data_IF_267343531071
#
_entry.id   IF_267343531071
#
_cell.length_a   1.000
_cell.length_b   1.000
_cell.length_c   1.000
_cell.angle_alpha   90.00
_cell.angle_beta   90.00
_cell.angle_gamma   90.00
#
_symmetry.space_group_name_H-M   'P 1'
#
loop_
_entity.id
_entity.type
_entity.pdbx_description
1 polymer ?
#
# COMPACT_ATOMS: atom_id res chain seq x y z
N UNK A 1 17.79 -28.75 -15.13
CA UNK A 1 17.77 -27.01 -13.77
C UNK A 1 19.32 -27.15 -12.98
N UNK A 2 19.36 -28.02 -11.74
CA UNK A 2 20.38 -28.18 -11.06
C UNK A 2 21.74 -27.96 -11.75
N UNK A 3 22.23 -28.74 -12.81
CA UNK A 3 23.34 -29.02 -13.45
C UNK A 3 23.51 -27.61 -14.53
N UNK A 4 22.62 -26.49 -15.03
CA UNK A 4 22.84 -26.05 -16.31
C UNK A 4 23.48 -24.66 -15.35
N UNK A 5 24.39 -24.09 -15.61
CA UNK A 5 24.90 -22.57 -14.86
C UNK A 5 23.86 -21.31 -15.48
N UNK A 6 23.74 -20.61 -15.13
CA UNK A 6 22.94 -19.46 -15.28
C UNK A 6 24.08 -18.29 -15.62
N UNK A 7 24.18 -18.48 -17.31
CA UNK A 7 25.24 -17.11 -18.23
C UNK A 7 23.92 -15.98 -19.05
N UNK A 8 24.69 -15.55 -19.50
CA UNK A 8 23.85 -13.86 -20.00
C UNK A 8 23.09 -14.48 -21.07
N UNK A 9 22.51 -15.67 -21.75
CA UNK A 9 22.49 -16.09 -22.65
C UNK A 9 21.24 -17.08 -22.25
N UNK A 10 20.69 -17.50 -20.87
CA UNK A 10 19.94 -18.32 -20.28
C UNK A 10 19.36 -17.36 -18.93
N UNK A 11 19.69 -16.40 -18.87
CA UNK A 11 19.00 -15.17 -17.15
C UNK A 11 17.62 -15.16 -17.59
N UNK A 12 17.11 -14.62 -18.75
CA UNK A 12 15.93 -14.70 -18.97
C UNK A 12 14.80 -15.70 -18.36
N UNK A 13 15.00 -16.90 -19.34
CA UNK A 13 14.66 -18.49 -19.03
C UNK A 13 15.02 -18.45 -17.72
N UNK A 14 16.14 -18.60 -17.20
CA UNK A 14 15.92 -18.96 -15.76
C UNK A 14 14.75 -17.36 -15.05
N UNK A 15 14.53 -16.70 -14.65
CA UNK A 15 14.19 -15.75 -14.20
C UNK A 15 12.40 -15.98 -14.68
N UNK A 16 12.02 -16.12 -15.60
CA UNK A 16 10.77 -16.42 -16.05
C UNK A 16 9.94 -18.06 -15.40
N UNK A 17 11.39 -18.61 -15.74
CA UNK A 17 10.96 -20.27 -14.36
C UNK A 17 10.81 -19.82 -13.49
N UNK A 18 11.81 -19.50 -12.54
CA UNK A 18 11.69 -19.30 -11.49
C UNK A 18 10.49 -18.12 -10.63
N UNK A 19 10.27 -17.28 -11.40
CA UNK A 19 8.57 -16.80 -11.16
C UNK A 19 7.67 -18.04 -11.03
N UNK A 20 7.68 -18.65 -12.24
CA UNK A 20 6.85 -20.11 -12.99
C UNK A 20 6.45 -20.64 -11.19
N UNK A 21 7.98 -20.94 -10.94
CA UNK A 21 8.29 -22.14 -10.10
C UNK A 21 7.56 -21.68 -8.24
N UNK A 22 8.11 -20.18 -7.82
CA UNK A 22 7.94 -19.37 -6.63
C UNK A 22 5.99 -18.94 -6.54
N UNK A 23 5.69 -18.65 -7.85
CA UNK A 23 4.00 -18.08 -7.22
C UNK A 23 3.43 -19.32 -7.95
N UNK A 24 3.77 -20.35 -9.13
CA UNK A 24 2.27 -21.10 -9.36
C UNK A 24 3.03 -22.50 -8.62
N UNK A 25 3.70 -23.08 -9.20
CA UNK A 25 4.37 -24.76 -9.41
C UNK A 25 4.59 -24.98 -7.73
N UNK A 26 5.27 -24.58 -7.25
CA UNK A 26 5.11 -25.11 -5.31
C UNK A 26 3.81 -25.25 -4.37
N UNK A 27 3.52 -24.32 -4.96
CA UNK A 27 1.98 -24.12 -4.42
C UNK A 27 0.97 -25.09 -5.29
N UNK A 28 0.97 -25.68 -6.40
CA UNK A 28 0.24 -25.93 -7.18
C UNK A 28 -1.36 -26.95 -6.71
N UNK A 29 -0.93 -27.80 -6.13
CA UNK A 29 -2.18 -28.28 -5.35
C UNK A 29 -3.08 -27.82 -4.28
N UNK A 30 -2.39 -26.97 -3.87
CA UNK A 30 -3.32 -26.08 -3.05
C UNK A 30 -3.78 -25.59 -4.15
N UNK A 31 -3.42 -24.48 -5.02
CA UNK A 31 -4.21 -22.99 -5.65
C UNK A 31 -4.89 -23.81 -6.49
N UNK A 32 -4.96 -25.44 -6.83
CA UNK A 32 -5.67 -25.83 -7.94
C UNK A 32 -6.86 -26.12 -6.85
N UNK A 33 -6.66 -26.86 -5.32
CA UNK A 33 -8.48 -27.19 -4.55
C UNK A 33 -9.37 -25.87 -4.56
N UNK A 34 -8.18 -24.71 -4.24
CA UNK A 34 -8.77 -23.48 -3.87
C UNK A 34 -9.58 -22.76 -5.02
N UNK A 35 -9.28 -23.17 -6.59
CA UNK A 35 -9.77 -22.91 -8.11
C UNK A 35 -10.63 -23.69 -8.21
N UNK A 36 -10.64 -24.99 -7.78
CA UNK A 36 -11.79 -25.76 -8.05
C UNK A 36 -13.17 -25.25 -7.11
N UNK A 37 -12.97 -25.31 -6.08
CA UNK A 37 -13.78 -24.86 -4.90
C UNK A 37 -14.84 -23.89 -5.38
N UNK A 38 -13.78 -22.62 -5.40
CA UNK A 38 -14.87 -21.66 -6.28
C UNK A 38 -15.37 -21.85 -7.08
N UNK A 39 -14.85 -22.44 -8.14
CA UNK A 39 -15.98 -22.37 -9.24
C UNK A 39 -17.09 -23.96 -9.07
N UNK A 40 -17.26 -24.78 -7.47
CA UNK A 40 -18.03 -25.74 -7.84
C UNK A 40 -19.03 -24.43 -7.21
N UNK A 41 -18.61 -23.42 -6.89
CA UNK A 41 -19.82 -22.65 -6.64
C UNK A 41 -20.61 -21.38 -7.30
N UNK A 42 -19.16 -20.91 -8.24
CA UNK A 42 -19.52 -19.75 -8.99
C UNK A 42 -19.06 -20.06 -10.25
N UNK A 43 -20.09 -20.44 -11.41
CA UNK A 43 -19.80 -20.54 -12.99
C UNK A 43 -18.16 -19.67 -13.35
N UNK A 44 -17.26 -20.47 -14.07
CA UNK A 44 -15.85 -19.74 -14.07
C UNK A 44 -16.00 -18.58 -15.44
N UNK A 45 -17.53 -18.85 -16.15
CA UNK A 45 -17.74 -18.25 -17.61
C UNK A 45 -18.32 -16.36 -16.77
N UNK A 46 -18.85 -16.56 -15.66
CA UNK A 46 -19.07 -15.80 -14.25
C UNK A 46 -18.21 -14.05 -14.07
N UNK A 47 -16.73 -15.20 -14.26
CA UNK A 47 -15.44 -14.32 -13.77
C UNK A 47 -14.62 -14.02 -14.76
N UNK A 48 -14.61 -14.68 -15.98
CA UNK A 48 -13.78 -14.54 -17.38
C UNK A 48 -13.87 -13.23 -17.64
N UNK A 49 -14.79 -12.23 -17.41
CA UNK A 49 -15.01 -10.75 -17.84
C UNK A 49 -14.57 -9.64 -16.91
N UNK A 50 -13.88 -10.16 -15.53
CA UNK A 50 -13.67 -9.60 -14.88
C UNK A 50 -11.44 -9.47 -14.79
N UNK A 51 -11.07 -8.27 -14.63
CA UNK A 51 -9.84 -8.38 -14.51
C UNK A 51 -9.21 -8.43 -13.00
N UNK A 52 -8.07 -8.68 -12.67
CA UNK A 52 -7.81 -9.29 -11.08
C UNK A 52 -8.32 -7.82 -10.31
N UNK A 53 -8.20 -6.48 -10.51
CA UNK A 53 -8.39 -5.58 -9.69
C UNK A 53 -10.07 -5.78 -9.43
N UNK A 54 -10.70 -5.94 -10.75
CA UNK A 54 -12.24 -6.08 -10.59
C UNK A 54 -12.65 -7.14 -9.73
N UNK A 55 -12.09 -8.51 -10.06
CA UNK A 55 -12.66 -9.48 -8.95
C UNK A 55 -11.78 -8.83 -7.68
N UNK A 56 -10.94 -8.29 -7.79
CA UNK A 56 -10.55 -8.27 -6.22
C UNK A 56 -11.50 -7.39 -5.51
N UNK A 57 -12.26 -6.06 -6.20
CA UNK A 57 -13.51 -5.23 -5.74
C UNK A 57 -14.37 -5.90 -5.25
N UNK A 58 -14.76 -6.89 -6.35
CA UNK A 58 -16.19 -8.01 -6.02
C UNK A 58 -15.97 -8.77 -4.79
N UNK A 59 -14.89 -9.29 -4.78
CA UNK A 59 -14.94 -10.21 -3.49
C UNK A 59 -14.31 -9.70 -2.08
N UNK A 60 -13.79 -8.05 -2.27
CA UNK A 60 -13.49 -7.57 -0.95
C UNK A 60 -14.53 -6.87 -0.57
N UNK A 61 -14.99 -5.80 -1.72
CA UNK A 61 -15.94 -4.93 -1.46
C UNK A 61 -15.06 -3.31 -1.28
N UNK A 62 -15.28 -2.27 -1.59
CA UNK A 62 -15.02 -1.08 -1.18
C UNK A 62 -14.62 -0.98 -0.06
N UNK A 63 -13.15 -1.26 0.71
CA UNK A 63 -12.63 -1.12 2.00
C UNK A 63 -12.36 0.48 2.27
N UNK A 64 -13.72 1.28 2.35
CA UNK A 64 -13.51 2.69 2.68
C UNK A 64 -12.34 2.79 4.24
N UNK A 65 -11.45 3.57 3.79
CA UNK A 65 -10.41 3.79 4.77
C UNK A 65 -11.36 4.32 5.97
N UNK A 66 -11.51 3.97 7.10
CA UNK A 66 -11.84 4.64 8.34
C UNK A 66 -10.43 5.54 9.15
N UNK A 67 -10.87 6.88 8.67
CA UNK A 67 -9.87 7.61 9.38
C UNK A 67 -9.94 8.10 10.74
N UNK A 68 -10.68 7.61 11.33
CA UNK A 68 -10.84 8.02 12.88
C UNK A 68 -9.98 7.17 13.06
N UNK A 69 -10.30 5.95 12.54
CA UNK A 69 -9.65 4.28 13.14
C UNK A 69 -7.77 4.91 12.96
N UNK A 70 -7.74 5.37 12.09
CA UNK A 70 -6.48 5.61 11.40
C UNK A 70 -5.51 7.01 12.48
N UNK A 71 -6.62 7.64 12.98
CA UNK A 71 -6.16 8.69 13.47
C UNK A 71 -6.10 8.09 14.84
N UNK A 72 -6.88 7.50 15.33
CA UNK A 72 -6.63 7.36 16.31
C UNK A 72 -5.26 5.99 17.15
N UNK A 73 -5.13 5.45 16.08
CA UNK A 73 -3.89 4.32 16.04
C UNK A 73 -2.69 4.85 15.54
N UNK A 74 -2.23 6.36 15.53
CA UNK A 74 -1.36 6.59 14.56
C UNK A 74 -0.62 7.49 15.90
N UNK A 75 1.24 6.87 15.70
CA UNK A 75 1.79 7.68 16.80
C UNK A 75 2.35 9.23 16.15
N UNK A 76 1.99 9.88 17.25
CA UNK A 76 2.20 11.42 16.59
C UNK A 76 4.10 12.27 17.56
N UNK A 77 4.49 12.18 16.70
CA UNK A 77 5.66 13.55 17.36
C UNK A 77 5.06 14.76 18.21
N UNK A 78 5.62 14.93 19.63
CA UNK A 78 5.34 16.04 20.24
C UNK A 78 5.60 17.65 19.27
N UNK A 79 6.39 17.46 18.53
CA UNK A 79 6.90 18.67 17.80
C UNK A 79 5.62 18.59 16.43
N UNK A 80 4.94 18.15 15.96
CA UNK A 80 3.39 18.20 14.96
C UNK A 80 1.97 18.39 16.27
N UNK A 81 1.89 18.61 17.46
CA UNK A 81 0.81 18.84 18.02
C UNK A 81 -0.38 20.18 17.84
N UNK A 82 0.66 20.98 17.38
CA UNK A 82 0.08 22.12 16.68
C UNK A 82 -0.57 22.10 15.26
N UNK A 83 -0.18 21.40 14.72
CA UNK A 83 -0.10 21.25 13.08
C UNK A 83 -0.65 19.82 12.44
N UNK A 84 -0.51 18.80 13.76
CA UNK A 84 -1.58 17.69 13.34
C UNK A 84 -2.97 17.73 12.86
N UNK A 85 -3.07 18.61 13.58
CA UNK A 85 -5.17 18.57 13.34
C UNK A 85 -4.86 18.75 11.51
N UNK A 86 -4.46 19.72 10.62
CA UNK A 86 -4.38 20.51 9.54
C UNK A 86 -4.08 18.50 8.72
N UNK A 87 -3.51 17.84 9.29
CA UNK A 87 -2.82 16.76 8.43
C UNK A 87 -4.05 16.05 8.48
N UNK A 88 -4.68 16.04 9.75
CA UNK A 88 -6.12 15.00 9.68
C UNK A 88 -6.96 15.66 8.66
N UNK A 89 -6.97 16.96 9.10
CA UNK A 89 -8.44 17.63 8.17
C UNK A 89 -8.38 17.47 6.65
N UNK A 90 -7.12 17.43 6.06
CA UNK A 90 -6.73 17.47 4.49
C UNK A 90 -7.71 15.66 4.38
N UNK A 91 -6.66 14.60 5.07
CA UNK A 91 -6.86 13.46 4.71
C UNK A 91 -8.35 13.32 4.90
N UNK A 92 -9.01 13.69 5.83
CA UNK A 92 -10.58 13.09 5.76
C UNK A 92 -11.44 14.36 5.11
N UNK A 93 -11.33 15.63 4.96
CA UNK A 93 -12.11 16.38 4.37
C UNK A 93 -11.91 16.64 2.72
N UNK A 94 -10.08 16.73 2.32
CA UNK A 94 -9.52 17.23 1.11
C UNK A 94 -9.50 16.34 0.21
N UNK A 95 -9.39 14.88 1.01
CA UNK A 95 -8.79 13.62 -0.06
C UNK A 95 -9.94 12.66 -0.20
N UNK A 96 -10.14 12.32 -1.85
CA UNK A 96 -10.73 11.67 -2.02
C UNK A 96 -10.59 10.11 -1.35
N UNK A 97 -11.47 9.24 -1.64
CA UNK A 97 -11.12 7.51 -1.50
C UNK A 97 -9.72 7.01 -1.78
N UNK A 98 -9.74 7.48 -3.22
CA UNK A 98 -8.35 7.17 -3.63
C UNK A 98 -7.57 7.97 -3.76
N UNK A 99 -7.82 9.14 -3.26
CA UNK A 99 -6.48 9.62 -2.81
C UNK A 99 -5.83 8.97 -1.28
N UNK A 100 -6.55 8.62 -0.47
CA UNK A 100 -6.15 8.51 0.98
C UNK A 100 -5.92 6.83 0.55
N UNK A 101 -6.61 5.88 -0.41
CA UNK A 101 -5.67 4.77 -0.69
C UNK A 101 -4.30 5.13 -1.29
N UNK A 102 -3.97 5.97 -2.28
CA UNK A 102 -2.40 5.81 -2.08
C UNK A 102 -1.84 6.69 -1.20
N UNK A 103 -2.43 7.82 -0.66
CA UNK A 103 -1.11 8.06 0.99
C UNK A 103 -0.96 6.94 1.68
N UNK A 104 -2.09 5.82 1.89
CA UNK A 104 -1.75 4.30 2.62
C UNK A 104 -0.82 3.44 2.14
N UNK A 105 -1.16 3.38 0.81
CA UNK A 105 -0.03 3.16 -0.45
C UNK A 105 1.51 3.24 -0.02
N UNK A 106 1.59 4.34 -0.27
CA UNK A 106 3.14 5.11 -0.14
C UNK A 106 3.64 4.84 1.50
N UNK A 107 2.50 5.17 2.13
CA UNK A 107 3.23 4.83 3.68
C UNK A 107 3.50 3.72 4.05
N UNK A 108 2.68 2.74 3.90
CA UNK A 108 2.90 1.25 4.63
C UNK A 108 3.25 0.05 3.04
N UNK A 109 3.09 0.30 1.98
CA UNK A 109 3.51 -1.02 1.01
C UNK A 109 1.63 -1.94 1.19
N UNK A 110 0.49 -1.21 1.22
CA UNK A 110 -0.22 -1.46 0.86
C UNK A 110 -1.22 -0.69 1.23
N UNK A 111 -2.40 -0.65 -0.45
CA UNK A 111 -3.77 0.44 -0.29
C UNK A 111 -4.97 -0.36 1.12
N UNK A 112 -4.58 -1.46 2.05
CA UNK A 112 -5.81 -1.73 2.56
C UNK A 112 -5.53 -1.83 3.62
N UNK A 113 -6.49 -1.73 4.69
CA UNK A 113 -6.40 -1.70 6.03
C UNK A 113 -5.94 -3.38 6.54
N UNK A 114 -5.09 -3.49 7.07
CA UNK A 114 -5.47 -4.95 7.99
C UNK A 114 -6.54 -5.27 8.78
N UNK A 115 -7.08 -6.24 8.76
CA UNK A 115 -8.77 -7.07 9.72
C UNK A 115 -8.65 -6.70 10.58
N UNK A 116 -7.30 -6.18 11.34
CA UNK A 116 -7.71 -5.65 12.99
C UNK A 116 -8.03 -4.31 12.97
N UNK A 117 -7.99 -3.36 12.19
CA UNK A 117 -7.73 -2.42 12.17
C UNK A 117 -6.20 -1.56 11.60
N UNK A 118 -6.03 -0.19 12.15
CA UNK A 118 -4.89 0.20 11.82
C UNK A 118 -4.06 0.20 12.98
N UNK A 119 -4.14 -0.70 14.08
CA UNK A 119 -3.73 -1.18 15.52
C UNK A 119 -2.76 -2.12 14.69
N UNK A 120 -3.27 -2.88 13.78
CA UNK A 120 -2.65 -4.40 13.59
C UNK A 120 -2.11 -3.78 12.27
N UNK A 121 -1.33 -2.34 11.88
CA UNK A 121 -0.19 -2.47 10.80
C UNK A 121 0.98 -2.94 11.31
N UNK A 122 1.59 -4.01 10.30
CA UNK A 122 2.90 -4.46 10.20
C UNK A 122 4.09 -3.98 9.94
N UNK A 123 5.60 -4.07 10.00
CA UNK A 123 6.60 -3.80 9.03
C UNK A 123 6.60 -4.99 8.75
N UNK A 124 7.74 -4.99 7.17
CA UNK A 124 8.40 -5.90 6.97
C UNK A 124 8.66 -7.72 7.21
N UNK A 125 8.79 -7.18 8.58
CA UNK A 125 9.37 -8.20 9.36
C UNK A 125 8.25 -8.78 9.70
N UNK A 126 6.90 -8.19 9.54
CA UNK A 126 6.10 -8.91 10.59
C UNK A 126 5.60 -8.53 11.82
N UNK A 127 6.56 -7.50 12.44
CA UNK A 127 6.21 -6.97 13.97
C UNK A 127 5.27 -5.78 13.81
N UNK A 128 4.41 -5.94 14.57
CA UNK A 128 3.74 -4.67 14.85
C UNK A 128 4.34 -2.94 14.69
N UNK A 129 3.95 -2.21 13.65
CA UNK A 129 4.42 -0.96 13.43
C UNK A 129 3.50 0.07 12.91
N UNK A 130 2.45 0.54 14.34
CA UNK A 130 1.82 1.75 14.22
C UNK A 130 2.41 2.51 12.67
N UNK A 131 0.82 3.26 11.76
CA UNK A 131 1.26 4.49 11.55
C UNK A 131 2.04 5.34 12.44
N UNK A 132 2.90 6.20 11.70
CA UNK A 132 3.53 7.32 12.44
C UNK A 132 3.79 8.77 11.82
N UNK A 133 3.80 9.94 12.40
CA UNK A 133 4.21 11.23 11.86
C UNK A 133 5.15 11.72 12.80
N UNK A 134 6.29 12.19 12.16
CA UNK A 134 6.97 12.75 12.44
C UNK A 134 7.43 14.05 11.77
N UNK A 135 7.70 15.00 12.94
CA UNK A 135 7.78 16.51 12.60
C UNK A 135 9.44 16.49 11.97
N UNK A 136 9.33 17.49 11.01
CA UNK A 136 10.57 17.74 10.70
C UNK A 136 10.82 19.59 10.74
N UNK A 137 12.16 19.78 10.84
CA UNK A 137 11.95 21.45 10.24
C UNK A 137 11.53 21.69 8.97
N UNK A 138 10.62 22.57 8.51
CA UNK A 138 10.72 23.32 7.52
C UNK A 138 11.83 24.06 6.64
N UNK A 139 11.63 24.11 5.69
CA UNK A 139 12.56 24.71 4.22
C UNK A 139 11.89 25.30 3.38
N UNK A 140 11.86 25.86 2.57
CA UNK A 140 11.24 26.52 1.54
C UNK A 140 11.16 25.17 0.27
N UNK A 141 10.40 24.50 -0.29
CA UNK A 141 10.51 23.72 -1.40
C UNK A 141 10.10 22.83 -0.67
N UNK A 142 10.53 22.16 0.28
CA UNK A 142 11.02 20.71 0.98
C UNK A 142 9.30 19.88 0.95
N UNK A 143 8.99 18.83 0.95
CA UNK A 143 7.97 17.86 0.55
C UNK A 143 8.52 16.88 1.80
N UNK A 144 6.56 16.06 1.92
CA UNK A 144 6.51 15.07 3.51
C UNK A 144 8.11 14.19 2.61
N UNK A 145 8.47 13.11 3.64
CA UNK A 145 9.58 12.06 3.15
C UNK A 145 8.48 11.04 3.70
N UNK A 146 8.20 9.67 2.77
CA UNK A 146 7.52 8.43 3.23
C UNK A 146 8.60 7.38 3.73
N UNK A 147 8.95 6.11 4.93
CA UNK A 147 9.23 5.34 5.42
C UNK A 147 8.81 4.13 5.49
N UNK A 148 8.03 4.04 4.21
CA UNK A 148 7.20 2.36 3.94
C UNK A 148 7.74 1.36 4.97
N UNK A 149 8.70 0.83 5.28
CA UNK A 149 9.44 -0.23 6.16
C UNK A 149 8.72 0.32 7.65
N UNK A 150 8.69 1.61 8.08
CA UNK A 150 7.93 2.04 9.29
C UNK A 150 6.77 2.48 9.22
N UNK A 151 5.65 2.45 8.42
CA UNK A 151 4.60 2.76 8.54
C UNK A 151 5.07 4.51 8.66
N UNK A 152 5.85 5.32 8.56
CA UNK A 152 6.09 6.48 8.89
C UNK A 152 6.16 7.75 7.60
N UNK A 153 5.50 9.05 8.29
CA UNK A 153 6.16 10.21 7.82
C UNK A 153 6.62 11.17 8.14
N UNK A 154 7.65 11.64 7.19
CA UNK A 154 8.26 12.61 8.28
C UNK A 154 7.62 13.92 7.83
N UNK A 155 6.98 14.80 8.60
CA UNK A 155 6.33 15.47 7.76
C UNK A 155 6.82 16.77 8.55
N UNK A 156 7.17 17.92 7.08
CA UNK A 156 7.80 19.29 7.60
C UNK A 156 6.71 20.29 8.74
N UNK A 157 6.86 20.90 9.56
CA UNK A 157 6.19 21.25 9.96
C UNK A 157 6.11 22.91 9.51
N UNK A 158 5.02 22.73 8.46
CA UNK A 158 4.51 23.80 7.70
C UNK A 158 4.13 25.02 7.86
N UNK A 159 4.46 26.21 7.43
CA UNK A 159 3.75 27.67 8.21
C UNK A 159 2.04 27.64 7.71
N UNK A 160 1.51 26.98 6.70
CA UNK A 160 0.50 26.82 6.65
C UNK A 160 -0.28 25.64 6.27
N UNK A 161 -1.40 25.70 6.77
CA UNK A 161 -2.50 24.49 5.83
C UNK A 161 -2.60 24.42 4.59
N UNK A 162 -2.33 25.01 3.68
CA UNK A 162 -2.26 25.21 2.34
C UNK A 162 -1.14 24.85 1.44
N UNK A 163 -0.04 25.08 2.43
CA UNK A 163 1.50 24.19 2.01
C UNK A 163 1.59 22.78 2.29
N UNK A 164 0.67 22.26 3.68
CA UNK A 164 0.49 21.29 4.37
C UNK A 164 -0.37 20.29 3.22
N UNK A 165 -1.46 20.84 3.01
CA UNK A 165 -2.21 20.18 1.70
C UNK A 165 -1.62 20.07 0.60
N UNK A 166 -0.85 21.16 -0.12
CA UNK A 166 0.21 20.93 -1.50
C UNK A 166 0.88 19.96 -1.15
N UNK A 167 1.86 19.56 0.04
CA UNK A 167 2.98 18.65 -0.01
C UNK A 167 2.39 17.33 0.33
N UNK A 168 1.34 17.03 0.95
CA UNK A 168 0.11 15.61 0.31
C UNK A 168 -0.03 15.54 -0.81
N UNK A 169 -0.74 16.37 -1.01
CA UNK A 169 -0.91 16.29 -2.40
C UNK A 169 0.04 15.85 -3.64
N UNK A 170 1.03 16.61 -2.94
CA UNK A 170 2.51 16.16 -3.89
C UNK A 170 2.73 14.97 -4.10
N UNK A 171 2.58 14.21 -2.43
CA UNK A 171 2.72 13.01 -2.73
C UNK A 171 1.92 11.96 -3.36
N UNK A 172 0.79 11.81 -2.80
CA UNK A 172 -0.26 11.13 -3.70
C UNK A 172 -0.18 11.24 -5.20
N UNK A 173 0.04 12.33 -5.86
CA UNK A 173 -0.12 12.81 -7.41
C UNK A 173 1.43 12.20 -8.19
N UNK A 174 1.88 12.01 -7.59
CA UNK A 174 3.46 11.24 -7.81
C UNK A 174 2.87 10.12 -8.89
N UNK A 175 3.08 10.11 -10.11
CA UNK A 175 2.24 8.60 -10.57
C UNK A 175 3.21 7.61 -10.52
N UNK A 176 2.60 6.34 -10.28
CA UNK A 176 2.84 5.56 -9.93
C UNK A 176 4.20 5.09 -10.91
N UNK A 177 5.16 5.47 -11.50
CA UNK A 177 6.01 5.08 -12.18
C UNK A 177 7.02 3.59 -11.80
N UNK A 178 6.16 3.03 -10.48
CA UNK A 178 7.28 2.19 -10.05
C UNK A 178 6.19 0.78 -9.92
N UNK A 179 4.81 0.64 -9.93
CA UNK A 179 4.67 -0.83 -9.64
C UNK A 179 3.84 -1.45 -10.94
N UNK A 180 3.08 -0.60 -11.67
CA UNK A 180 2.40 -1.00 -12.66
C UNK A 180 3.66 -1.58 -14.04
N UNK A 181 4.17 -2.93 -13.54
CA UNK A 181 4.91 -3.85 -14.69
C UNK A 181 3.65 -3.57 -15.63
N UNK A 182 4.15 -3.05 -17.43
CA UNK A 182 3.63 -3.10 -18.29
C UNK A 182 4.56 -4.45 -19.23
#
# INVERSE_FOLDING_TARGET
>A
GRDVGVTNANKAEYVERMVQYLMFERVAPQLQRLVQGLYDVLPQELLMPFDYKELELILCGFSEIDVGDWKRSTIVSKSLEDVVGWFWDVVEFDMTPSDRAKLLQFTTGSSRVPLQGFRGLTSHDGQLCPFALHGVPYKYGIFPKVHSCFNRIDLPIYPSRALLAEGLFALVNIQSMAFTMV
#
